data_IF_408786033065
#
_entry.id   IF_408786033065
#
_cell.length_a   1.000
_cell.length_b   1.000
_cell.length_c   1.000
_cell.angle_alpha   90.00
_cell.angle_beta   90.00
_cell.angle_gamma   90.00
#
_symmetry.space_group_name_H-M   'P 1'
#
loop_
_entity.id
_entity.type
_entity.pdbx_description
1 polymer ?
#
# COMPACT_ATOMS: atom_id res chain seq x y z
N UNK A 1 2.96 18.10 -15.66
CA UNK A 1 2.72 18.30 -14.14
C UNK A 1 4.32 18.36 -13.62
N UNK A 2 3.92 19.03 -11.94
CA UNK A 2 5.64 18.42 -11.75
C UNK A 2 5.44 17.39 -10.99
N UNK A 3 6.07 16.45 -11.38
CA UNK A 3 5.81 14.96 -10.62
C UNK A 3 7.21 14.93 -9.47
N UNK A 4 7.99 15.46 -9.27
CA UNK A 4 8.33 15.94 -8.36
C UNK A 4 8.05 16.79 -6.44
N UNK A 5 7.13 17.67 -7.18
CA UNK A 5 6.53 18.20 -6.29
C UNK A 5 5.04 17.63 -6.01
N UNK A 6 4.50 16.68 -7.00
CA UNK A 6 3.42 15.33 -6.11
C UNK A 6 3.73 14.42 -5.62
N UNK A 7 5.03 13.94 -5.61
CA UNK A 7 5.52 13.05 -5.06
C UNK A 7 6.14 13.61 -3.21
N UNK A 8 6.32 14.85 -3.49
CA UNK A 8 6.56 15.10 -2.03
C UNK A 8 5.44 15.87 -1.36
N UNK A 9 4.15 15.93 -1.75
CA UNK A 9 2.65 16.71 -1.41
C UNK A 9 2.25 14.86 -1.27
N UNK A 10 2.30 14.03 -1.37
CA UNK A 10 2.32 12.28 -1.21
C UNK A 10 2.85 11.89 0.17
N UNK A 11 3.89 12.50 0.04
CA UNK A 11 5.01 11.81 1.22
C UNK A 11 4.61 12.57 2.49
N UNK A 12 3.80 13.96 2.36
CA UNK A 12 3.70 14.94 3.62
C UNK A 12 2.19 14.10 3.48
N UNK A 13 1.03 14.21 2.91
CA UNK A 13 -0.19 13.29 2.78
C UNK A 13 0.10 12.08 3.71
N UNK A 14 1.61 11.66 3.99
CA UNK A 14 1.31 10.26 4.46
C UNK A 14 0.67 8.69 2.88
N UNK A 15 0.47 9.15 1.87
CA UNK A 15 -0.45 8.60 0.90
C UNK A 15 0.65 7.31 0.56
N UNK A 16 0.40 5.95 0.41
CA UNK A 16 1.44 5.52 -0.32
C UNK A 16 1.49 5.32 -1.94
N UNK A 17 2.41 5.68 -2.81
CA UNK A 17 2.42 5.32 -4.07
C UNK A 17 3.61 4.71 -4.82
N UNK A 18 3.75 4.35 -5.96
CA UNK A 18 4.77 4.09 -7.00
C UNK A 18 5.21 5.13 -7.76
N UNK A 19 6.26 5.20 -7.19
CA UNK A 19 7.20 5.97 -8.35
C UNK A 19 8.18 5.30 -9.95
N UNK A 20 7.63 5.96 -10.59
CA UNK A 20 7.75 5.24 -11.97
C UNK A 20 8.91 6.06 -12.75
N UNK A 21 10.24 5.39 -12.80
CA UNK A 21 11.19 6.12 -13.56
C UNK A 21 11.41 4.97 -14.98
N UNK A 22 11.48 5.67 -16.38
CA UNK A 22 11.94 5.59 -17.32
C UNK A 22 13.50 5.40 -17.58
N UNK A 23 13.96 4.31 -17.44
CA UNK A 23 15.61 3.80 -17.61
C UNK A 23 15.78 3.71 -18.58
N UNK A 24 15.05 3.25 -19.70
CA UNK A 24 15.92 2.78 -21.08
C UNK A 24 14.12 2.58 -21.90
N UNK A 25 14.40 3.47 -22.95
CA UNK A 25 13.05 3.32 -23.97
C UNK A 25 14.28 3.19 -25.48
N UNK A 26 13.81 2.09 -26.25
CA UNK A 26 13.81 1.96 -27.50
C UNK A 26 13.39 1.78 -28.72
N UNK A 27 12.90 2.68 -29.26
CA UNK A 27 12.08 2.95 -30.46
C UNK A 27 11.94 1.77 -31.32
N UNK A 28 10.79 2.25 -31.76
CA UNK A 28 9.81 3.30 -32.17
C UNK A 28 8.73 3.24 -30.54
N UNK A 29 9.05 4.55 -29.71
CA UNK A 29 8.11 4.45 -28.74
C UNK A 29 8.38 6.22 -28.42
N UNK A 30 6.60 6.28 -27.78
CA UNK A 30 6.86 7.91 -27.50
C UNK A 30 7.73 8.26 -26.55
N UNK A 31 7.68 7.12 -25.11
CA UNK A 31 8.72 7.68 -24.06
C UNK A 31 9.80 7.55 -24.41
N UNK A 32 10.78 8.20 -22.83
CA UNK A 32 12.07 8.63 -23.59
C UNK A 32 12.83 8.16 -21.52
N UNK A 33 13.85 7.91 -21.85
CA UNK A 33 15.11 7.46 -20.57
C UNK A 33 14.94 9.01 -19.74
N UNK A 34 14.19 8.70 -18.21
CA UNK A 34 14.39 10.05 -17.68
C UNK A 34 12.19 10.75 -17.23
N UNK A 35 11.74 10.07 -18.53
CA UNK A 35 10.22 10.25 -18.09
C UNK A 35 9.72 9.60 -16.50
N UNK A 36 9.14 10.50 -16.29
CA UNK A 36 8.48 10.75 -14.74
C UNK A 36 6.71 10.00 -14.69
N UNK A 37 6.56 9.01 -13.95
CA UNK A 37 5.03 9.18 -13.40
C UNK A 37 4.72 8.49 -12.14
N UNK A 38 4.11 8.85 -10.98
CA UNK A 38 3.37 8.89 -9.86
C UNK A 38 2.06 7.64 -10.25
N UNK A 39 2.23 6.21 -9.48
CA UNK A 39 0.89 5.77 -9.59
C UNK A 39 0.25 5.21 -8.33
N UNK A 40 -0.53 5.80 -8.16
CA UNK A 40 -1.48 5.85 -6.96
C UNK A 40 -2.23 4.39 -6.82
N UNK A 41 -2.59 4.05 -5.20
CA UNK A 41 -3.45 2.65 -4.59
C UNK A 41 -4.12 2.34 -5.47
N UNK A 42 -5.17 3.34 -6.30
CA UNK A 42 -6.25 3.49 -7.01
C UNK A 42 -5.86 2.88 -8.16
N UNK A 43 -4.85 2.84 -9.37
CA UNK A 43 -4.08 2.55 -10.21
C UNK A 43 -4.26 3.49 -11.24
N UNK A 44 -4.53 4.67 -10.66
CA UNK A 44 -4.73 6.51 -11.47
C UNK A 44 -2.71 6.67 -11.66
N UNK A 45 -2.53 7.07 -13.06
CA UNK A 45 -1.32 7.85 -13.14
C UNK A 45 -1.14 9.02 -13.75
N UNK A 46 -0.38 9.35 -12.57
CA UNK A 46 -0.05 10.94 -13.01
C UNK A 46 1.02 11.17 -13.49
N UNK A 47 1.62 11.95 -14.68
CA UNK A 47 2.79 11.85 -15.33
C UNK A 47 2.45 11.03 -16.52
N UNK A 48 4.09 10.67 -17.45
CA UNK A 48 4.22 10.12 -18.17
C UNK A 48 5.61 8.73 -18.18
N UNK A 49 4.71 7.64 -18.53
CA UNK A 49 5.85 7.09 -18.87
C UNK A 49 5.46 5.61 -19.89
N UNK A 50 4.84 6.28 -20.61
CA UNK A 50 4.69 5.49 -22.26
C UNK A 50 3.13 5.38 -22.82
N UNK A 51 2.67 5.31 -23.94
CA UNK A 51 1.61 5.30 -24.17
C UNK A 51 0.74 4.18 -23.28
N UNK A 52 -0.61 4.19 -23.77
CA UNK A 52 -1.43 2.95 -23.18
C UNK A 52 -1.20 1.63 -23.50
N UNK A 53 -1.03 1.13 -24.01
CA UNK A 53 -0.41 -0.38 -24.16
C UNK A 53 0.63 -0.54 -22.97
N UNK A 54 1.76 0.84 -22.36
CA UNK A 54 2.46 0.28 -21.96
C UNK A 54 2.00 0.40 -20.53
N UNK A 55 1.53 1.80 -20.54
CA UNK A 55 0.35 2.20 -18.60
C UNK A 55 -0.31 1.30 -18.32
N UNK A 56 -0.76 0.15 -19.33
CA UNK A 56 -1.21 -1.23 -18.21
C UNK A 56 -0.78 -1.95 -18.07
N UNK A 57 0.42 -2.56 -17.94
CA UNK A 57 1.63 -3.18 -18.19
C UNK A 57 2.14 -2.80 -16.77
N UNK A 58 2.61 -1.46 -17.08
CA UNK A 58 2.82 -0.24 -15.80
C UNK A 58 2.14 -0.22 -14.41
N UNK A 59 0.70 -0.40 -14.54
CA UNK A 59 -0.56 -0.81 -13.54
C UNK A 59 -0.29 -1.50 -12.37
N UNK A 60 -0.13 -2.51 -13.29
CA UNK A 60 -0.21 -3.89 -13.12
C UNK A 60 0.89 -4.30 -12.17
N UNK A 61 2.27 -3.90 -12.86
CA UNK A 61 3.34 -4.22 -11.88
C UNK A 61 3.46 -3.54 -10.71
N UNK A 62 3.44 -2.17 -10.94
CA UNK A 62 3.27 -1.14 -9.97
C UNK A 62 2.46 -1.51 -8.61
N UNK A 63 1.00 -1.35 -9.16
CA UNK A 63 -0.01 -2.23 -8.02
C UNK A 63 0.86 -3.41 -7.26
N UNK A 64 1.17 -4.40 -7.64
CA UNK A 64 2.70 -5.34 -7.08
C UNK A 64 3.38 -5.13 -6.72
N UNK A 65 4.03 -4.42 -6.85
CA UNK A 65 5.15 -3.37 -6.12
C UNK A 65 4.86 -2.57 -4.63
N UNK A 66 3.48 -2.23 -5.17
CA UNK A 66 2.77 -1.14 -3.70
C UNK A 66 2.52 -2.19 -3.03
N UNK A 67 1.93 -3.52 -3.07
CA UNK A 67 1.55 -4.59 -2.09
C UNK A 67 2.96 -5.44 -1.45
N UNK A 68 3.81 -5.51 -2.47
CA UNK A 68 4.87 -6.04 -1.81
C UNK A 68 6.10 -5.50 -0.93
N UNK A 69 5.66 -3.80 -1.13
CA UNK A 69 6.81 -3.07 -0.75
C UNK A 69 8.39 -3.55 -1.09
N UNK A 70 7.95 -4.04 -2.38
CA UNK A 70 9.84 -4.07 -3.11
C UNK A 70 9.27 -3.44 -4.27
N UNK A 71 10.56 -2.67 -4.64
CA UNK A 71 11.12 -2.06 -6.11
C UNK A 71 11.11 -3.51 -7.24
N UNK A 72 10.77 -2.99 -8.36
CA UNK A 72 10.63 -3.68 -9.62
C UNK A 72 11.34 -2.70 -10.76
N UNK A 73 12.06 -3.75 -11.42
CA UNK A 73 12.35 -3.49 -12.46
C UNK A 73 11.34 -4.11 -13.70
N UNK A 74 10.59 -3.43 -14.40
CA UNK A 74 9.70 -3.71 -15.25
C UNK A 74 10.42 -3.60 -16.91
N UNK A 75 10.44 -4.67 -17.22
CA UNK A 75 10.47 -4.45 -19.02
C UNK A 75 9.45 -4.87 -20.08
N UNK A 76 9.06 -4.21 -20.81
CA UNK A 76 7.74 -3.89 -21.45
C UNK A 76 8.29 -4.27 -22.78
N UNK A 77 8.22 -5.18 -23.24
CA UNK A 77 8.90 -5.95 -24.53
C UNK A 77 7.80 -5.97 -26.00
N UNK A 78 7.86 -5.36 -26.81
CA UNK A 78 7.37 -5.83 -28.34
C UNK A 78 7.24 -7.25 -28.43
N UNK A 79 6.62 -8.13 -29.04
CA UNK A 79 6.46 -9.54 -29.94
C UNK A 79 7.75 -9.38 -30.86
N UNK A 80 8.55 -10.04 -30.66
CA UNK A 80 9.72 -9.94 -31.58
C UNK A 80 10.87 -10.18 -30.95
N UNK A 81 12.23 -10.05 -31.83
CA UNK A 81 13.52 -10.16 -31.35
C UNK A 81 13.87 -9.07 -30.82
N UNK A 82 13.90 -8.19 -29.83
CA UNK A 82 13.69 -6.69 -29.24
C UNK A 82 14.45 -7.71 -27.52
N UNK A 83 16.16 -7.23 -27.58
CA UNK A 83 16.56 -7.82 -26.28
C UNK A 83 17.06 -6.84 -25.96
N UNK A 84 16.65 -6.30 -24.44
CA UNK A 84 17.72 -5.67 -23.62
C UNK A 84 18.36 -6.73 -22.54
N UNK A 85 19.58 -6.32 -22.69
CA UNK A 85 20.79 -6.98 -21.90
C UNK A 85 20.07 -7.31 -20.41
N UNK A 86 20.71 -8.60 -20.38
CA UNK A 86 20.10 -9.76 -19.31
C UNK A 86 20.15 -8.92 -17.94
N UNK A 87 19.45 -8.76 -17.12
CA UNK A 87 18.95 -8.21 -15.77
C UNK A 87 17.95 -9.14 -14.99
N UNK A 88 19.09 -9.96 -14.13
CA UNK A 88 18.45 -10.81 -13.08
C UNK A 88 17.37 -10.44 -12.15
N UNK A 89 16.53 -10.87 -11.92
CA UNK A 89 15.46 -10.70 -11.26
C UNK A 89 13.81 -9.28 -11.61
N UNK A 90 14.47 -8.92 -13.38
CA UNK A 90 13.66 -8.26 -13.99
C UNK A 90 11.94 -9.01 -14.00
N UNK A 91 11.46 -7.94 -14.20
CA UNK A 91 9.72 -8.59 -14.50
C UNK A 91 9.28 -8.07 -15.89
N UNK A 92 9.61 -9.30 -17.16
CA UNK A 92 9.56 -9.59 -18.59
C UNK A 92 8.06 -9.50 -18.76
N UNK A 93 7.15 -8.28 -19.18
CA UNK A 93 6.03 -8.75 -20.24
C UNK A 93 6.17 -8.24 -21.38
N UNK A 94 5.76 -9.48 -21.89
CA UNK A 94 5.40 -9.04 -23.89
C UNK A 94 4.19 -8.25 -23.97
N UNK A 95 4.38 -7.13 -24.54
CA UNK A 95 3.06 -6.44 -25.08
C UNK A 95 3.31 -6.52 -26.84
N UNK A 96 2.19 -7.20 -27.24
CA UNK A 96 1.94 -7.62 -28.44
C UNK A 96 1.72 -5.76 -29.11
N UNK A 97 1.85 -4.54 -28.66
CA UNK A 97 1.40 -3.58 -29.68
C UNK A 97 2.14 -3.34 -30.21
N UNK A 98 1.56 -2.79 -31.15
CA UNK A 98 1.53 -2.53 -33.08
C UNK A 98 2.96 -1.17 -33.15
N UNK A 99 2.79 -0.49 -31.92
CA UNK A 99 4.25 0.85 -31.50
C UNK A 99 5.99 -0.13 -31.66
N UNK A 100 5.90 -1.20 -31.38
CA UNK A 100 7.01 -2.12 -31.57
C UNK A 100 8.23 -1.84 -30.75
N UNK A 101 8.02 -0.55 -29.61
CA UNK A 101 9.03 -0.08 -29.31
C UNK A 101 9.46 -0.68 -27.60
N UNK A 102 10.37 -0.84 -26.99
CA UNK A 102 11.04 -1.62 -26.39
C UNK A 102 11.11 -0.43 -24.55
N UNK A 103 10.39 -0.81 -23.52
CA UNK A 103 10.67 0.02 -22.33
C UNK A 103 11.24 -0.84 -21.11
N UNK A 104 12.18 -0.13 -20.19
CA UNK A 104 12.71 -0.61 -19.18
C UNK A 104 12.17 0.20 -18.09
N UNK A 105 11.14 0.38 -17.08
CA UNK A 105 10.80 1.19 -16.41
C UNK A 105 11.32 0.81 -14.89
N UNK A 106 11.81 1.34 -13.87
CA UNK A 106 12.15 0.63 -12.70
C UNK A 106 10.97 1.45 -11.49
N UNK A 107 10.30 0.75 -11.05
CA UNK A 107 9.38 1.16 -9.79
C UNK A 107 9.72 0.81 -8.32
N UNK A 108 9.21 2.15 -7.93
CA UNK A 108 9.98 2.49 -6.57
C UNK A 108 9.11 2.69 -5.74
N UNK A 109 8.28 1.80 -4.99
CA UNK A 109 7.11 1.81 -4.35
C UNK A 109 7.81 2.98 -2.58
N UNK A 110 7.08 3.72 -2.74
CA UNK A 110 6.86 5.03 -1.51
C UNK A 110 6.33 4.91 -0.17
N UNK A 111 6.22 4.17 0.69
CA UNK A 111 5.31 3.43 1.49
C UNK A 111 5.80 4.36 2.73
N UNK A 112 4.60 4.95 3.14
CA UNK A 112 5.09 5.68 4.51
C UNK A 112 5.67 4.76 6.09
N UNK A 113 6.33 6.01 6.87
CA UNK A 113 6.73 5.05 7.16
C UNK A 113 5.78 4.25 8.91
N UNK A 114 5.35 3.19 9.61
CA UNK A 114 4.44 3.44 10.66
C UNK A 114 4.69 4.17 11.79
N UNK A 115 3.16 4.97 12.06
CA UNK A 115 3.13 5.69 12.84
C UNK A 115 2.69 5.42 14.03
N UNK A 116 3.65 5.33 14.92
CA UNK A 116 3.14 4.91 16.29
C UNK A 116 2.63 5.75 17.10
N UNK A 117 1.90 5.88 18.19
CA UNK A 117 1.13 6.77 18.97
C UNK A 117 1.96 6.26 20.91
N UNK A 118 2.54 6.60 21.42
CA UNK A 118 2.55 5.93 22.81
C UNK A 118 2.57 7.15 23.74
N UNK A 119 1.16 6.43 24.41
CA UNK A 119 1.02 7.22 25.60
C UNK A 119 1.43 6.75 26.65
N UNK A 120 1.58 8.03 27.44
CA UNK A 120 2.22 7.58 28.69
C UNK A 120 3.47 8.09 28.89
N UNK A 121 4.57 8.62 30.04
CA UNK A 121 5.49 8.76 30.61
C UNK A 121 6.47 7.83 30.72
N UNK A 122 6.23 6.31 31.31
CA UNK A 122 6.52 5.53 31.47
C UNK A 122 7.96 5.06 31.32
N UNK A 123 8.80 4.44 31.96
CA UNK A 123 9.91 3.71 31.33
C UNK A 123 10.15 2.90 30.36
N UNK A 124 8.88 2.36 30.23
CA UNK A 124 8.54 0.95 29.43
C UNK A 124 8.01 2.15 28.09
N UNK A 125 7.99 3.19 28.11
CA UNK A 125 6.96 4.12 27.22
C UNK A 125 8.57 4.80 26.69
N UNK A 126 9.14 5.28 27.42
CA UNK A 126 10.52 5.68 26.77
C UNK A 126 11.33 4.79 26.16
N UNK A 127 11.58 3.98 26.59
CA UNK A 127 12.45 2.21 26.10
C UNK A 127 11.55 2.26 24.64
N UNK A 128 10.20 1.88 24.40
CA UNK A 128 8.94 1.47 23.31
C UNK A 128 9.64 3.05 22.20
N UNK A 129 9.56 4.47 23.15
CA UNK A 129 10.20 5.10 21.59
C UNK A 129 11.90 4.65 20.92
N UNK A 130 12.51 5.18 21.86
CA UNK A 130 13.63 4.61 21.03
C UNK A 130 14.12 3.49 20.53
N UNK A 131 12.94 2.16 20.73
CA UNK A 131 13.18 1.20 19.85
C UNK A 131 12.30 1.66 18.49
N UNK A 132 11.28 2.44 18.30
CA UNK A 132 10.70 2.58 17.52
C UNK A 132 11.62 3.49 16.28
N UNK A 133 12.26 4.62 16.84
CA UNK A 133 13.58 5.21 16.72
C UNK A 133 14.58 4.06 15.54
N UNK A 134 15.08 3.13 15.92
CA UNK A 134 15.51 2.16 15.49
C UNK A 134 15.36 1.82 14.30
N UNK A 135 14.02 1.17 14.59
CA UNK A 135 12.89 0.73 13.92
C UNK A 135 12.47 1.47 12.55
N UNK A 136 13.31 2.76 12.56
CA UNK A 136 12.29 3.49 11.77
C UNK A 136 11.10 3.84 11.75
N UNK A 137 10.27 3.76 12.28
CA UNK A 137 8.71 4.01 12.72
C UNK A 137 9.11 5.08 13.30
N UNK A 138 7.97 6.22 12.56
CA UNK A 138 7.35 7.51 13.43
C UNK A 138 6.70 6.99 14.71
N UNK A 139 7.01 8.38 15.50
CA UNK A 139 6.46 8.26 16.85
C UNK A 139 5.64 9.59 16.79
N UNK A 140 4.76 9.67 17.64
CA UNK A 140 3.57 10.86 18.23
C UNK A 140 3.23 10.19 19.97
N UNK A 141 3.69 11.30 20.08
CA UNK A 141 3.90 11.15 22.25
C UNK A 141 2.81 11.84 22.75
N UNK A 142 2.22 11.94 23.71
CA UNK A 142 1.56 12.89 24.56
C UNK A 142 2.26 14.73 24.52
N UNK A 143 1.33 15.01 24.00
CA UNK A 143 2.00 17.02 23.93
C UNK A 143 2.20 16.94 22.31
N UNK A 144 2.21 16.19 21.29
CA UNK A 144 2.42 16.10 20.19
C UNK A 144 0.59 16.53 19.46
N UNK A 145 0.63 16.80 18.55
CA UNK A 145 -0.51 17.18 17.92
C UNK A 145 -1.55 16.26 18.49
N UNK A 146 -2.86 16.60 19.26
CA UNK A 146 -3.96 15.66 19.98
C UNK A 146 -4.91 15.11 18.48
N UNK A 147 -5.01 13.86 18.62
CA UNK A 147 -5.44 12.84 17.54
C UNK A 147 -4.91 11.30 16.85
N UNK A 148 -5.75 10.56 16.48
CA UNK A 148 -5.19 9.52 16.53
C UNK A 148 -5.13 9.24 14.40
N UNK A 149 -5.28 10.43 13.62
CA UNK A 149 -5.32 10.27 12.82
C UNK A 149 -3.62 9.91 11.79
N UNK A 150 -3.89 9.08 10.80
CA UNK A 150 -3.05 8.33 10.62
C UNK A 150 -2.45 7.55 11.48
N UNK A 151 -2.70 7.22 12.37
CA UNK A 151 -1.65 6.50 13.27
C UNK A 151 -1.94 4.94 13.24
N UNK A 152 -1.37 4.18 12.76
CA UNK A 152 -1.03 2.87 12.46
C UNK A 152 -1.35 1.94 13.78
N UNK A 153 -0.80 1.89 14.56
CA UNK A 153 -0.87 1.54 16.04
C UNK A 153 -0.65 2.32 17.54
N UNK A 154 -1.18 2.27 18.21
CA UNK A 154 -1.40 2.65 20.08
C UNK A 154 -0.77 1.92 20.87
N UNK A 155 -0.22 2.39 21.71
CA UNK A 155 0.36 1.71 22.97
C UNK A 155 0.07 2.29 24.53
N UNK A 156 -0.73 2.17 24.86
CA UNK A 156 -0.84 2.82 26.27
C UNK A 156 0.16 2.67 27.25
N UNK A 157 0.84 3.54 27.32
CA UNK A 157 1.42 2.65 28.53
C UNK A 157 1.91 3.94 30.23
N UNK A 158 0.08 4.13 30.44
CA UNK A 158 0.30 5.23 31.74
C UNK A 158 0.54 4.53 32.97
N UNK A 159 0.30 4.94 33.79
CA UNK A 159 0.16 4.99 35.18
C UNK A 159 -1.45 4.61 35.76
N UNK A 160 -2.30 4.67 34.74
CA UNK A 160 -3.74 4.47 35.28
C UNK A 160 -4.26 5.97 35.15
N UNK A 161 -5.99 5.85 34.83
CA UNK A 161 -6.31 7.02 34.27
C UNK A 161 -7.33 6.87 33.04
N UNK A 162 -7.00 7.54 32.20
CA UNK A 162 -7.79 8.18 30.90
C UNK A 162 -7.57 6.52 29.83
N UNK A 163 -6.97 5.51 29.72
CA UNK A 163 -7.40 4.29 29.77
C UNK A 163 -7.90 4.21 28.68
N UNK A 164 -9.39 3.92 29.78
CA UNK A 164 -10.77 3.50 28.62
C UNK A 164 -11.26 4.52 27.21
N UNK A 165 -10.52 5.86 28.18
CA UNK A 165 -10.90 6.88 27.08
C UNK A 165 -9.94 6.74 26.09
N UNK A 166 -8.96 6.72 26.33
CA UNK A 166 -7.70 6.44 25.04
C UNK A 166 -8.12 5.54 23.84
N UNK A 167 -8.40 4.36 24.78
CA UNK A 167 -9.09 3.04 23.67
C UNK A 167 -10.08 3.45 22.73
N UNK A 168 -11.23 4.17 23.76
CA UNK A 168 -12.06 4.51 22.73
C UNK A 168 -11.88 5.22 21.78
N UNK A 169 -11.20 6.41 21.74
CA UNK A 169 -10.96 7.30 20.85
C UNK A 169 -9.75 6.99 20.15
N UNK A 170 -8.90 5.73 19.95
CA UNK A 170 -7.84 5.23 19.18
C UNK A 170 -9.28 4.19 18.02
N UNK A 171 -9.80 3.58 18.74
CA UNK A 171 -10.70 2.35 18.05
C UNK A 171 -11.66 3.28 17.21
N UNK A 172 -12.30 4.29 17.55
CA UNK A 172 -13.18 5.62 16.60
C UNK A 172 -12.32 6.21 15.72
N UNK A 173 -11.25 6.21 15.76
CA UNK A 173 -10.43 7.20 14.74
C UNK A 173 -9.93 5.95 13.72
N UNK A 174 -10.55 5.12 13.94
CA UNK A 174 -10.39 4.07 13.13
C UNK A 174 -8.75 3.12 13.01
N UNK A 175 -7.86 3.60 14.01
CA UNK A 175 -6.38 2.21 14.72
C UNK A 175 -6.57 1.31 14.64
N UNK A 176 -6.36 0.46 13.61
CA UNK A 176 -6.25 -0.79 13.58
C UNK A 176 -5.62 -1.90 14.87
N UNK A 177 -4.73 -1.36 15.70
CA UNK A 177 -3.68 -2.03 16.60
C UNK A 177 -3.95 -1.16 18.12
N UNK A 178 -4.43 -1.25 19.45
CA UNK A 178 -4.21 -1.08 20.46
C UNK A 178 -4.31 -1.66 21.76
N UNK A 179 -2.49 -1.39 21.80
CA UNK A 179 -1.62 -2.02 22.81
C UNK A 179 -1.92 -1.28 24.34
N UNK A 180 -2.75 -2.10 25.47
CA UNK A 180 -2.62 -1.80 26.57
C UNK A 180 -1.44 -2.24 27.44
N UNK A 181 -0.46 -1.81 28.20
CA UNK A 181 0.56 -1.75 29.02
C UNK A 181 -0.12 -2.00 30.56
N UNK A 182 -0.49 -3.40 30.81
CA UNK A 182 -1.16 -3.78 31.92
C UNK A 182 -1.12 -4.82 32.94
N UNK A 183 -1.50 -5.53 33.72
CA UNK A 183 -1.56 -6.51 34.31
C UNK A 183 -2.80 -7.43 33.20
N UNK A 184 -2.52 -8.92 33.50
CA UNK A 184 -4.09 -9.71 33.06
C UNK A 184 -5.44 -9.19 33.44
N UNK A 185 -5.36 -8.89 34.70
CA UNK A 185 -6.66 -8.57 35.71
C UNK A 185 -6.80 -7.13 35.50
N UNK A 186 -6.06 -6.18 35.37
CA UNK A 186 -6.14 -4.56 35.29
C UNK A 186 -6.89 -4.72 33.46
N UNK A 187 -6.09 -5.28 32.92
CA UNK A 187 -6.51 -5.32 31.48
C UNK A 187 -7.60 -6.10 31.41
N UNK A 188 -8.19 -6.67 32.09
CA UNK A 188 -9.82 -7.39 32.00
C UNK A 188 -10.37 -6.29 32.60
N UNK A 189 -10.21 -5.45 33.50
CA UNK A 189 -11.48 -4.69 34.57
C UNK A 189 -11.51 -3.37 33.20
N UNK A 190 -10.19 -2.54 32.88
CA UNK A 190 -10.29 -1.88 31.64
C UNK A 190 -11.29 -2.20 30.68
N UNK A 191 -11.43 -3.13 30.15
CA UNK A 191 -11.96 -3.76 29.01
C UNK A 191 -13.85 -3.87 29.37
N UNK A 192 -13.73 -4.08 30.85
CA UNK A 192 -15.00 -4.66 31.21
C UNK A 192 -15.67 -3.66 31.07
N UNK A 193 -15.09 -2.55 31.29
CA UNK A 193 -15.36 -0.77 31.43
C UNK A 193 -16.05 -0.70 30.40
N UNK A 194 -15.56 -0.88 29.34
CA UNK A 194 -16.22 -0.02 27.75
C UNK A 194 -16.56 -1.51 27.17
N UNK A 195 -17.69 -0.92 26.43
CA UNK A 195 -18.02 -1.47 25.83
C UNK A 195 -18.10 -1.83 24.60
N UNK A 196 -17.16 -2.74 24.18
CA UNK A 196 -16.50 -3.12 22.55
C UNK A 196 -16.99 -4.07 22.07
N UNK A 197 -17.49 -3.69 20.85
CA UNK A 197 -17.96 -5.38 19.68
C UNK A 197 -17.39 -5.89 19.57
N UNK A 198 -17.30 -6.94 18.86
CA UNK A 198 -16.34 -8.34 18.62
C UNK A 198 -15.15 -7.82 17.87
N UNK A 199 -15.79 -6.93 16.82
CA UNK A 199 -14.58 -6.37 15.99
C UNK A 199 -13.70 -5.44 16.69
N UNK A 200 -13.67 -4.48 17.28
CA UNK A 200 -13.12 -3.51 18.10
C UNK A 200 -12.21 -4.70 19.11
N UNK A 201 -12.93 -5.20 19.86
CA UNK A 201 -12.40 -6.21 20.92
C UNK A 201 -11.04 -6.76 20.31
N UNK A 202 -11.00 -7.36 19.34
CA UNK A 202 -10.09 -7.93 18.42
C UNK A 202 -8.49 -7.06 17.91
N UNK A 203 -8.88 -5.57 18.04
CA UNK A 203 -7.84 -4.79 17.79
C UNK A 203 -7.43 -4.52 19.43
N UNK A 204 -7.71 -4.62 20.72
CA UNK A 204 -7.23 -4.13 21.54
C UNK A 204 -6.56 -5.41 22.42
N UNK A 205 -4.88 -5.48 22.46
CA UNK A 205 -4.15 -6.28 22.99
C UNK A 205 -3.94 -6.08 24.28
N UNK A 206 -4.24 -6.94 25.45
CA UNK A 206 -3.93 -6.70 27.13
C UNK A 206 -3.36 -7.78 27.28
N UNK A 207 -2.81 -8.29 28.32
CA UNK A 207 -1.03 -7.48 28.46
C UNK A 207 -0.92 -7.46 26.97
N UNK A 208 -0.69 -6.30 26.24
CA UNK A 208 0.26 -6.22 25.41
C UNK A 208 1.88 -6.61 25.32
N UNK A 209 2.36 -7.12 24.49
CA UNK A 209 3.64 -7.61 23.97
C UNK A 209 3.69 -9.39 24.17
N UNK A 210 4.30 -9.80 23.31
CA UNK A 210 5.08 -11.21 23.20
C UNK A 210 5.19 -11.49 24.28
N UNK A 211 5.46 -13.20 24.63
CA UNK A 211 5.70 -14.01 26.13
C UNK A 211 6.96 -14.44 25.91
N UNK A 212 8.10 -13.73 26.26
CA UNK A 212 9.34 -13.74 25.65
C UNK A 212 10.45 -13.73 27.15
N UNK A 213 9.36 -13.81 28.08
CA UNK A 213 9.37 -13.59 29.52
C UNK A 213 10.07 -12.47 30.23
N UNK A 214 10.28 -11.10 29.29
CA UNK A 214 10.22 -9.85 29.98
C UNK A 214 10.43 -9.34 30.55
N UNK A 215 11.09 -8.92 31.91
CA UNK A 215 11.33 -8.19 33.31
C UNK A 215 11.09 -6.91 33.43
N UNK A 216 12.28 -6.32 32.37
CA UNK A 216 13.02 -4.93 32.82
C UNK A 216 11.91 -4.12 31.81
N UNK A 217 11.68 -2.98 31.74
CA UNK A 217 11.31 -1.97 30.73
C UNK A 217 11.69 -1.98 29.64
N UNK A 218 12.88 -1.89 29.03
CA UNK A 218 13.26 -2.69 28.21
C UNK A 218 13.15 -3.40 27.41
N UNK A 219 13.17 -4.79 28.01
CA UNK A 219 12.55 -6.07 27.80
C UNK A 219 11.10 -6.23 27.33
N UNK A 220 10.65 -5.53 28.14
CA UNK A 220 9.01 -5.30 28.20
C UNK A 220 8.65 -4.35 26.42
N UNK A 221 9.57 -3.50 26.39
CA UNK A 221 9.61 -2.73 25.20
C UNK A 221 9.22 -3.28 23.97
N UNK A 222 10.88 -4.51 24.26
CA UNK A 222 11.13 -4.88 23.09
C UNK A 222 9.88 -6.00 22.67
N UNK A 223 9.09 -6.84 23.57
CA UNK A 223 8.14 -7.68 23.44
C UNK A 223 7.06 -6.71 22.91
N UNK A 224 6.74 -5.84 23.18
CA UNK A 224 5.56 -4.84 22.60
C UNK A 224 5.69 -4.71 21.12
N UNK A 225 7.35 -4.01 21.16
CA UNK A 225 7.45 -4.04 19.74
C UNK A 225 7.83 -5.05 18.63
N UNK A 226 8.03 -6.50 18.87
CA UNK A 226 7.79 -7.59 18.41
C UNK A 226 6.21 -7.79 17.94
N UNK A 227 5.83 -7.79 19.10
CA UNK A 227 4.24 -7.86 18.83
C UNK A 227 3.82 -7.05 17.52
N UNK A 228 3.80 -5.74 17.64
CA UNK A 228 3.69 -4.66 16.86
C UNK A 228 4.27 -4.88 15.12
N UNK A 229 5.29 -5.28 15.35
CA UNK A 229 5.76 -5.87 13.91
C UNK A 229 4.96 -7.10 13.33
N UNK A 230 4.63 -7.98 14.30
CA UNK A 230 3.93 -9.55 13.73
C UNK A 230 2.69 -8.64 13.00
N UNK A 231 2.10 -8.11 13.57
CA UNK A 231 0.73 -7.28 13.69
C UNK A 231 0.93 -6.47 12.46
N UNK A 232 1.66 -6.34 12.06
CA UNK A 232 1.83 -5.02 11.04
C UNK A 232 2.51 -5.94 9.33
N UNK A 233 2.99 -7.07 9.94
CA UNK A 233 3.60 -8.04 8.23
C UNK A 233 2.54 -8.89 8.32
N UNK A 234 1.93 -9.44 9.43
CA UNK A 234 0.67 -10.90 9.02
C UNK A 234 -0.46 -10.19 8.97
N UNK A 235 -0.90 -9.17 8.31
CA UNK A 235 -1.76 -8.56 7.78
C UNK A 235 -3.15 -7.93 8.61
N UNK A 236 -2.45 -7.80 9.93
CA UNK A 236 -3.59 -7.35 11.00
C UNK A 236 -3.57 -6.11 11.08
N UNK A 237 -3.14 -5.27 10.16
CA UNK A 237 -3.39 -3.64 10.53
C UNK A 237 -3.09 -3.02 9.10
N UNK A 238 -4.16 -2.21 8.98
CA UNK A 238 -4.51 -1.26 7.55
C UNK A 238 -3.00 -0.64 7.43
N UNK A 239 -2.33 -0.44 6.03
CA UNK A 239 -1.49 -0.07 6.17
C UNK A 239 -1.51 1.46 5.80
N UNK A 240 -1.73 2.11 6.92
CA UNK A 240 -1.81 3.79 6.75
C UNK A 240 -3.48 4.11 6.99
N UNK A 241 -3.28 6.06 6.83
CA UNK A 241 -4.82 6.42 6.82
C UNK A 241 -5.60 6.43 5.95
N UNK A 242 -5.30 5.75 4.49
CA UNK A 242 -6.63 5.64 4.12
C UNK A 242 -6.80 4.06 3.17
N UNK A 243 -6.88 3.01 3.84
CA UNK A 243 -7.28 1.94 3.80
C UNK A 243 -8.55 1.79 4.58
N UNK A 244 -9.94 2.79 4.30
CA UNK A 244 -10.81 2.53 4.84
C UNK A 244 -11.70 0.50 4.22
N UNK A 245 -10.78 -0.24 3.77
CA UNK A 245 -11.24 -1.72 4.15
C UNK A 245 -11.20 -2.54 5.18
N UNK A 246 -12.08 -2.87 5.50
CA UNK A 246 -12.72 -3.88 6.23
C UNK A 246 -11.90 -4.75 5.53
N UNK A 247 -11.01 -6.03 6.32
CA UNK A 247 -10.57 -7.32 5.77
C UNK A 247 -12.18 -8.00 5.21
N UNK A 248 -12.91 -6.97 4.08
CA UNK A 248 -13.79 -7.93 3.52
C UNK A 248 -13.12 -7.59 2.34
N UNK A 249 -12.61 -8.60 1.22
CA UNK A 249 -12.27 -7.95 -0.18
C UNK A 249 -11.75 -6.80 -0.15
N UNK A 250 -10.23 -6.51 0.11
CA UNK A 250 -9.68 -5.59 -1.24
C UNK A 250 -10.09 -6.47 -2.72
N UNK A 251 -10.49 -4.73 -3.39
CA UNK A 251 -11.22 -5.42 -4.48
C UNK A 251 -10.28 -6.08 -5.35
N UNK A 252 -10.17 -7.39 -5.39
CA UNK A 252 -9.49 -8.42 -6.63
C UNK A 252 -9.32 -7.52 -7.67
N UNK A 253 -8.18 -6.72 -7.68
CA UNK A 253 -7.69 -5.93 -8.88
C UNK A 253 -8.37 -6.76 -10.07
N UNK A 254 -9.55 -6.42 -10.72
CA UNK A 254 -10.34 -6.33 -11.59
C UNK A 254 -9.22 -7.07 -12.91
N UNK A 255 -9.28 -8.23 -13.64
CA UNK A 255 -8.16 -8.13 -14.55
C UNK A 255 -9.30 -8.68 -15.97
N UNK A 256 -9.24 -8.26 -17.04
CA UNK A 256 -10.05 -8.95 -18.28
C UNK A 256 -9.14 -9.22 -19.03
N UNK A 257 -9.17 -9.96 -20.03
CA UNK A 257 -8.57 -10.67 -21.34
C UNK A 257 -9.04 -9.89 -22.37
N UNK A 258 -8.28 -9.28 -22.85
CA UNK A 258 -8.58 -8.18 -24.43
C UNK A 258 -9.07 -9.12 -25.49
N UNK A 259 -9.91 -9.22 -26.06
CA UNK A 259 -10.54 -10.31 -26.78
C UNK A 259 -10.05 -9.99 -28.49
N UNK A 260 -9.20 -9.33 -28.44
CA UNK A 260 -8.29 -8.86 -29.86
C UNK A 260 -6.93 -9.58 -30.09
N UNK A 261 -6.05 -8.86 -28.97
CA UNK A 261 -4.92 -9.47 -28.64
C UNK A 261 -4.58 -10.35 -27.79
N UNK A 262 -4.57 -10.34 -26.78
CA UNK A 262 -4.97 -11.68 -25.58
C UNK A 262 -4.33 -10.78 -24.50
N UNK A 263 -4.43 -9.39 -24.03
CA UNK A 263 -3.43 -9.06 -23.24
C UNK A 263 -4.33 -9.07 -22.18
N UNK A 264 -3.84 -9.30 -20.63
CA UNK A 264 -4.34 -9.06 -19.73
C UNK A 264 -4.34 -7.53 -19.57
N UNK A 265 -5.85 -6.69 -19.09
CA UNK A 265 -5.74 -5.63 -19.00
C UNK A 265 -6.64 -5.44 -17.48
N UNK A 266 -6.12 -4.19 -16.59
CA UNK A 266 -6.55 -3.98 -15.29
C UNK A 266 -7.92 -3.57 -15.37
N UNK A 267 -9.43 -4.12 -15.14
CA UNK A 267 -10.36 -3.38 -15.35
C UNK A 267 -10.08 -1.64 -13.99
N UNK A 268 -10.30 -0.50 -14.91
CA UNK A 268 -10.30 1.03 -14.06
C UNK A 268 -11.65 1.48 -15.08
N UNK A 269 -11.63 2.99 -13.88
CA UNK A 269 -12.71 3.18 -14.47
C UNK A 269 -12.36 4.03 -15.83
N UNK A 270 -11.24 4.69 -16.55
CA UNK A 270 -10.49 4.63 -18.03
C UNK A 270 -9.74 4.13 -18.89
N UNK A 271 -10.03 2.85 -18.35
CA UNK A 271 -9.81 1.43 -19.64
C UNK A 271 -10.83 1.13 -20.17
N UNK A 272 -10.18 1.12 -21.73
CA UNK A 272 -10.78 1.46 -22.93
C UNK A 272 -12.15 0.22 -22.90
N UNK A 273 -13.17 0.06 -22.97
CA UNK A 273 -14.49 -0.90 -23.03
C UNK A 273 -15.34 -0.39 -23.99
N UNK A 274 -15.82 -1.75 -24.29
CA UNK A 274 -16.94 -1.66 -25.48
C UNK A 274 -18.32 -2.72 -24.91
N UNK A 275 -19.29 -2.47 -24.36
CA UNK A 275 -20.14 -2.96 -24.14
C UNK A 275 -21.25 -3.43 -25.22
N UNK A 276 -21.72 -5.10 -25.58
CA UNK A 276 -21.80 -5.53 -26.57
C UNK A 276 -22.91 -6.85 -25.62
N UNK A 277 -24.78 -6.76 -26.28
CA UNK A 277 -25.44 -7.90 -25.31
C UNK A 277 -25.15 -7.99 -23.90
N UNK A 278 -24.74 -6.82 -23.27
CA UNK A 278 -25.19 -6.83 -21.74
C UNK A 278 -23.81 -7.32 -21.01
N UNK A 279 -22.70 -7.35 -22.05
CA UNK A 279 -21.04 -7.98 -21.41
C UNK A 279 -19.71 -6.92 -22.18
N UNK A 280 -19.71 -6.28 -20.86
CA UNK A 280 -18.57 -5.42 -21.34
C UNK A 280 -17.15 -6.61 -21.46
N UNK A 281 -16.63 -5.34 -22.70
CA UNK A 281 -15.62 -6.05 -23.14
C UNK A 281 -14.22 -5.04 -22.94
N UNK A 282 -13.29 -5.30 -22.31
CA UNK A 282 -11.86 -4.50 -22.00
C UNK A 282 -10.94 -4.42 -23.04
N UNK A 283 -10.63 -3.20 -23.35
CA UNK A 283 -9.37 -3.88 -24.32
C UNK A 283 -8.34 -2.92 -23.71
N UNK A 284 -7.03 -3.62 -24.41
CA UNK A 284 -5.72 -2.64 -23.86
C UNK A 284 -5.76 -1.42 -24.33
N UNK A 285 -6.12 -0.93 -25.72
CA UNK A 285 -5.85 0.03 -26.42
C UNK A 285 -7.00 0.16 -27.22
N UNK A 286 -7.53 1.52 -27.69
CA UNK A 286 -8.43 2.49 -28.69
C UNK A 286 -8.65 1.46 -29.53
N UNK A 287 -7.25 0.72 -30.40
CA UNK A 287 -7.03 0.42 -31.47
C UNK A 287 -7.81 -0.79 -31.52
N UNK A 288 -7.34 -2.02 -30.32
CA UNK A 288 -8.62 -3.60 -30.07
C UNK A 288 -9.33 -3.45 -30.32
N UNK A 289 -9.91 -1.84 -29.36
CA UNK A 289 -11.67 -1.74 -29.22
C UNK A 289 -11.97 -1.60 -31.07
N UNK A 290 -11.60 -0.90 -31.62
CA UNK A 290 -12.07 -0.05 -33.00
C UNK A 290 -12.31 -1.43 -34.02
N UNK A 291 -10.97 -2.61 -33.69
CA UNK A 291 -11.23 -3.77 -34.67
C UNK A 291 -11.76 -4.73 -34.05
N UNK A 292 -12.24 -4.81 -32.69
CA UNK A 292 -13.77 -5.97 -32.10
C UNK A 292 -14.87 -4.97 -32.95
N UNK A 293 -15.25 -3.84 -32.45
CA UNK A 293 -16.59 -3.00 -33.17
C UNK A 293 -16.68 -3.12 -34.32
N UNK A 294 -15.58 -3.49 -35.27
CA UNK A 294 -15.97 -3.69 -36.89
C UNK A 294 -15.83 -5.32 -37.12
N UNK A 295 -15.44 -6.08 -36.13
CA UNK A 295 -15.85 -7.49 -36.23
C UNK A 295 -17.28 -7.55 -35.96
N UNK A 296 -17.77 -7.40 -35.10
CA UNK A 296 -19.18 -7.52 -34.64
C UNK A 296 -20.38 -6.62 -35.67
N UNK A 297 -19.62 -5.67 -36.08
CA UNK A 297 -20.59 -4.79 -37.28
C UNK A 297 -20.58 -5.56 -38.58
N UNK A 298 -20.28 -6.75 -38.73
CA UNK A 298 -19.54 -7.44 -40.37
C UNK A 298 -20.01 -8.70 -39.80
N UNK A 299 -20.60 -9.19 -38.75
CA UNK A 299 -21.14 -10.41 -38.25
C UNK A 299 -22.93 -10.73 -37.98
#
# INVERSE_FOLDING_TARGET
MDVAGRARQLRHERTPFVHATVVRAQHPTSARAGDEAILLADGEIEGFVGGQCAQSSVRKAALGALQAGESVLLRVLPDGDLHFPDAPGATVVVNPCLSGGALEIFLAPQIPAPLLRICGTTPIAESLVRICEVLGYEVRRDGDADGFEGVTAVVIATHGGAESDLIRAALDAGVGYVGLVASQARGAAVLDEIALSCCQRGRVHTPVGLPIGAKTPAEIAVSIAAEVISALRNGGLPDGPNTTATPAEQPAVQTAVDPVCGMTVTVASETVHFALDGRDFWFCCPGCRSRFAAAQANA
#
